data_IF_679425529258
#
_entry.id   IF_679425529258
#
_cell.length_a   1.000
_cell.length_b   1.000
_cell.length_c   1.000
_cell.angle_alpha   90.00
_cell.angle_beta   90.00
_cell.angle_gamma   90.00
#
_symmetry.space_group_name_H-M   'P 1'
#
loop_
_entity.id
_entity.type
_entity.pdbx_description
1 polymer ?
#
# COMPACT_ATOMS: atom_id res chain seq x y z
N UNK A 1 10.82 26.54 -4.83
CA UNK A 1 9.51 25.99 -5.90
C UNK A 1 8.67 25.10 -4.98
N UNK A 2 7.30 25.56 -5.34
CA UNK A 2 6.12 24.96 -4.68
C UNK A 2 6.10 23.75 -5.40
N UNK A 3 5.74 22.56 -5.02
CA UNK A 3 5.54 21.37 -5.71
C UNK A 3 3.82 21.22 -5.07
N UNK A 4 3.08 21.00 -6.75
CA UNK A 4 1.28 20.51 -6.70
C UNK A 4 1.41 19.69 -5.89
N UNK A 5 1.86 18.86 -5.55
CA UNK A 5 2.36 17.48 -4.41
C UNK A 5 2.98 17.39 -3.54
N UNK A 6 2.65 16.86 -2.22
CA UNK A 6 3.23 16.46 -1.24
C UNK A 6 4.30 14.94 -1.73
N UNK A 7 3.78 14.32 -2.07
CA UNK A 7 4.35 12.50 -2.53
C UNK A 7 5.57 12.71 -2.37
N UNK A 8 6.43 14.15 -3.54
CA UNK A 8 7.66 13.85 -3.73
C UNK A 8 8.35 14.04 -2.08
N UNK A 9 8.12 15.50 -1.54
CA UNK A 9 8.74 15.44 -0.25
C UNK A 9 8.78 14.06 0.80
N UNK A 10 7.20 13.31 0.90
CA UNK A 10 7.20 12.57 1.96
C UNK A 10 8.07 11.43 1.33
N UNK A 11 8.39 11.37 0.16
CA UNK A 11 9.12 10.19 -0.32
C UNK A 11 10.67 10.48 0.18
N UNK A 12 11.24 11.81 0.17
CA UNK A 12 12.74 12.27 -0.07
C UNK A 12 12.75 11.79 1.25
N UNK A 13 11.79 12.62 2.27
CA UNK A 13 11.43 12.91 3.67
C UNK A 13 12.01 10.82 4.28
N UNK A 14 10.76 9.64 3.74
CA UNK A 14 11.27 8.95 4.08
C UNK A 14 12.75 7.79 3.77
N UNK A 15 13.08 8.14 2.29
CA UNK A 15 14.04 7.76 1.76
C UNK A 15 15.06 8.41 2.86
N UNK A 16 15.39 9.34 2.94
CA UNK A 16 16.71 9.67 3.97
C UNK A 16 16.61 9.35 5.41
N UNK A 17 15.42 9.29 6.31
CA UNK A 17 15.18 8.59 7.39
C UNK A 17 15.61 6.80 7.09
N UNK A 18 15.20 6.21 6.50
CA UNK A 18 15.80 4.76 6.17
C UNK A 18 17.01 4.80 6.10
N UNK A 19 17.94 5.57 5.03
CA UNK A 19 19.36 5.64 4.52
C UNK A 19 19.87 6.29 6.28
N UNK A 20 19.54 7.05 7.03
CA UNK A 20 20.00 7.92 8.40
C UNK A 20 19.81 6.39 9.34
N UNK A 21 19.50 5.43 9.26
CA UNK A 21 19.09 4.42 10.18
C UNK A 21 18.22 4.81 11.33
N UNK A 22 17.01 5.56 10.95
CA UNK A 22 15.75 6.02 11.61
C UNK A 22 14.71 4.52 12.16
N UNK A 23 14.65 3.96 13.36
CA UNK A 23 14.07 2.77 13.47
C UNK A 23 12.43 3.25 13.91
N UNK A 24 11.61 1.74 13.52
CA UNK A 24 10.36 2.44 13.80
C UNK A 24 10.61 1.75 15.19
N UNK A 25 10.08 2.20 16.24
CA UNK A 25 10.09 2.20 17.47
C UNK A 25 8.78 1.22 17.86
N UNK A 26 8.56 0.24 18.82
CA UNK A 26 7.79 -0.31 19.17
C UNK A 26 6.90 0.17 20.52
N UNK A 27 5.91 0.63 20.86
CA UNK A 27 5.15 0.97 21.78
C UNK A 27 4.65 0.16 22.45
N UNK A 28 4.16 -0.97 22.16
CA UNK A 28 3.50 -2.41 22.49
C UNK A 28 3.84 -3.49 21.91
N UNK A 29 3.52 -4.47 22.55
CA UNK A 29 3.74 -5.69 21.61
C UNK A 29 2.81 -6.20 20.66
N UNK A 30 1.59 -5.73 20.84
CA UNK A 30 0.33 -6.29 20.01
C UNK A 30 0.24 -4.95 18.40
N UNK A 31 0.26 -3.91 18.18
CA UNK A 31 0.12 -3.45 16.89
C UNK A 31 1.23 -3.16 16.63
N UNK A 32 2.07 -3.87 15.61
CA UNK A 32 3.02 -3.53 14.89
C UNK A 32 2.73 -2.70 13.74
N UNK A 33 1.58 -2.67 13.08
CA UNK A 33 1.33 -1.62 11.96
C UNK A 33 1.19 -0.53 12.12
N UNK A 34 0.31 0.07 13.28
CA UNK A 34 0.77 1.25 14.19
C UNK A 34 1.68 1.92 14.07
N UNK A 35 2.57 0.86 14.63
CA UNK A 35 4.46 2.06 14.47
C UNK A 35 4.77 2.14 13.42
N UNK A 36 4.29 1.32 12.04
CA UNK A 36 5.19 1.80 10.89
C UNK A 36 4.31 3.11 10.89
N UNK A 37 3.41 3.56 10.95
CA UNK A 37 2.38 4.40 10.84
C UNK A 37 3.07 5.66 11.03
N UNK A 38 3.53 5.55 12.78
CA UNK A 38 3.85 6.52 13.79
C UNK A 38 5.15 7.00 13.50
N UNK A 39 5.96 5.89 12.65
CA UNK A 39 7.40 6.05 11.64
C UNK A 39 6.94 7.07 10.65
N UNK A 40 6.05 7.02 9.59
CA UNK A 40 5.67 7.18 8.60
C UNK A 40 5.03 9.20 9.04
N UNK A 41 4.16 9.10 10.13
CA UNK A 41 3.91 10.41 10.62
C UNK A 41 4.61 11.15 11.46
N UNK A 42 5.74 10.68 11.72
CA UNK A 42 7.30 11.53 12.19
C UNK A 42 7.75 11.44 11.09
N UNK A 43 8.13 11.31 9.45
CA UNK A 43 8.07 12.05 8.36
C UNK A 43 7.60 13.04 7.51
N UNK A 44 6.14 13.16 7.91
CA UNK A 44 5.23 13.98 7.46
C UNK A 44 5.36 15.36 8.52
N UNK A 45 5.68 15.06 9.78
CA UNK A 45 6.35 16.43 10.19
C UNK A 45 7.80 16.99 10.37
N UNK A 46 8.51 16.33 10.10
CA UNK A 46 10.04 16.44 9.71
C UNK A 46 10.03 16.99 7.68
N UNK A 47 9.14 16.84 7.03
CA UNK A 47 8.41 18.01 6.15
C UNK A 47 7.99 19.07 6.20
N UNK A 48 7.36 19.19 7.12
CA UNK A 48 7.00 20.28 7.99
C UNK A 48 5.47 20.44 6.86
N UNK A 49 4.86 19.02 7.05
CA UNK A 49 3.51 19.21 6.35
C UNK A 49 2.21 19.29 7.64
N UNK A 50 1.27 19.91 7.43
CA UNK A 50 0.40 20.00 8.20
C UNK A 50 -0.93 19.17 7.90
N UNK A 51 -1.24 18.19 8.62
CA UNK A 51 -2.05 17.20 8.27
C UNK A 51 -3.23 16.70 9.68
N UNK A 52 -4.36 15.78 9.07
CA UNK A 52 -5.14 15.43 9.95
C UNK A 52 -4.88 14.05 9.75
N UNK A 53 -4.92 13.39 11.23
CA UNK A 53 -4.66 12.20 11.50
C UNK A 53 -6.19 12.06 11.66
N UNK A 54 -6.50 9.99 10.65
CA UNK A 54 -7.73 9.65 11.17
C UNK A 54 -7.78 8.66 12.15
N UNK A 55 -8.94 8.73 12.55
CA UNK A 55 -9.55 8.03 13.91
C UNK A 55 -8.98 6.19 13.14
N UNK A 56 -9.25 5.49 14.59
CA UNK A 56 -9.29 3.73 14.06
C UNK A 56 -10.33 3.55 12.87
N UNK A 57 -11.20 3.97 12.85
CA UNK A 57 -12.07 3.70 11.18
C UNK A 57 -11.80 4.61 10.43
N UNK A 58 -11.52 5.66 10.12
CA UNK A 58 -11.06 6.48 9.07
C UNK A 58 -10.22 6.28 8.17
N UNK A 59 -10.27 6.78 6.94
CA UNK A 59 -9.97 6.00 5.65
C UNK A 59 -9.45 7.74 5.10
N UNK A 60 -8.27 8.47 4.52
CA UNK A 60 -7.27 7.99 4.64
C UNK A 60 -6.66 7.95 5.68
N UNK A 61 -5.31 7.47 6.64
CA UNK A 61 -5.06 7.73 8.14
C UNK A 61 -4.01 9.03 8.21
N UNK A 62 -3.61 9.61 7.01
CA UNK A 62 -3.55 11.12 6.66
C UNK A 62 -4.48 12.29 5.99
N UNK A 63 -4.70 12.90 6.14
CA UNK A 63 -5.14 13.96 5.20
C UNK A 63 -4.43 15.06 5.22
N UNK A 64 -3.96 15.55 4.23
CA UNK A 64 -3.65 16.89 4.22
C UNK A 64 -4.38 17.93 4.08
N UNK A 65 -3.84 19.15 4.84
CA UNK A 65 -4.81 20.39 5.56
C UNK A 65 -4.62 21.31 3.88
N UNK A 66 -3.20 21.37 3.35
CA UNK A 66 -3.23 22.23 2.58
C UNK A 66 -3.31 21.88 0.35
N UNK A 67 -3.00 20.49 0.84
CA UNK A 67 -2.93 19.95 -0.38
C UNK A 67 -4.04 19.02 -0.30
N UNK A 68 -4.75 19.00 -1.42
CA UNK A 68 -6.49 17.93 -1.40
C UNK A 68 -5.14 16.72 -1.69
N UNK A 69 -4.81 16.03 -0.71
CA UNK A 69 -4.31 14.81 -0.90
C UNK A 69 -4.06 13.72 0.29
N UNK A 70 -4.00 12.57 0.15
CA UNK A 70 -4.19 11.80 1.60
C UNK A 70 -3.36 10.38 1.32
N UNK A 71 -2.75 10.02 2.98
CA UNK A 71 -1.85 9.12 2.85
C UNK A 71 -2.55 7.65 3.77
N UNK A 72 -2.48 6.56 2.95
CA UNK A 72 -2.68 5.41 3.68
C UNK A 72 -1.99 4.48 3.56
N UNK A 73 -1.43 3.81 4.94
CA UNK A 73 0.41 3.34 4.91
C UNK A 73 -0.45 2.04 5.89
N UNK A 74 0.64 1.07 5.21
CA UNK A 74 0.63 -0.50 5.23
C UNK A 74 2.08 -1.04 5.50
N UNK A 75 1.81 -1.22 6.92
CA UNK A 75 3.22 -1.85 7.43
C UNK A 75 3.34 -3.71 7.27
N UNK A 76 3.55 -4.32 6.56
CA UNK A 76 4.20 -5.80 6.10
C UNK A 76 5.42 -5.95 7.06
N UNK A 77 5.25 -7.66 7.87
CA UNK A 77 6.21 -8.23 8.15
C UNK A 77 7.21 -9.05 6.71
N UNK A 78 8.41 -8.86 7.41
CA UNK A 78 9.27 -9.50 6.25
C UNK A 78 9.78 -10.57 6.85
N UNK A 79 9.77 -12.08 6.84
CA UNK A 79 8.75 -12.47 5.52
C UNK A 79 7.81 -12.47 6.48
N UNK A 80 6.76 -13.02 5.48
CA UNK A 80 5.06 -12.80 5.45
C UNK A 80 4.62 -12.52 4.13
N UNK A 81 3.56 -11.79 4.26
CA UNK A 81 2.29 -11.71 3.12
C UNK A 81 2.63 -10.61 2.06
N UNK A 82 4.46 -10.41 1.65
CA UNK A 82 4.72 -9.14 1.23
C UNK A 82 3.91 -9.29 -0.55
N UNK A 83 3.03 -10.43 -0.80
CA UNK A 83 2.70 -10.60 -2.20
C UNK A 83 0.83 -9.73 -1.84
N UNK A 84 0.87 -9.88 -0.62
CA UNK A 84 -0.54 -9.06 -0.66
C UNK A 84 -1.21 -8.40 0.63
N UNK A 85 -1.92 -7.50 0.71
CA UNK A 85 -2.09 -6.60 2.04
C UNK A 85 -3.85 -6.64 2.61
N UNK A 86 -3.96 -6.71 3.51
CA UNK A 86 -5.32 -6.22 3.85
C UNK A 86 -5.55 -4.83 3.61
N UNK A 87 -6.69 -5.15 3.11
CA UNK A 87 -7.49 -3.25 2.92
C UNK A 87 -8.98 -3.50 3.75
N UNK A 88 -9.26 -4.38 4.42
CA UNK A 88 -10.62 -4.52 5.08
C UNK A 88 -11.71 -4.28 4.52
N UNK A 89 -12.36 -3.08 4.86
CA UNK A 89 -13.50 -2.64 4.39
C UNK A 89 -13.29 -1.37 3.48
N UNK A 90 -12.13 -0.87 2.83
CA UNK A 90 -12.19 -0.42 1.82
C UNK A 90 -11.62 -0.41 0.73
N UNK A 91 -12.02 -0.65 -0.24
CA UNK A 91 -11.21 -0.39 -1.74
C UNK A 91 -10.56 0.39 -2.06
N UNK A 92 -9.42 0.14 -2.06
CA UNK A 92 -8.08 0.26 -3.00
C UNK A 92 -8.28 1.40 -3.99
N UNK A 93 -8.04 3.12 -3.77
CA UNK A 93 -8.53 4.28 -5.14
C UNK A 93 -7.79 5.32 -4.71
N UNK A 94 -7.55 5.98 -6.21
CA UNK A 94 -6.59 7.16 -6.32
C UNK A 94 -7.38 8.19 -5.93
N UNK A 95 -8.68 8.28 -5.67
CA UNK A 95 -9.37 9.15 -5.26
C UNK A 95 -10.20 8.76 -4.09
N UNK A 96 -10.71 9.89 -3.30
CA UNK A 96 -11.30 9.78 -2.30
C UNK A 96 -11.91 11.24 -1.56
N UNK A 97 -13.27 11.03 -1.88
CA UNK A 97 -13.59 13.17 -1.46
C UNK A 97 -13.04 13.82 -2.10
N UNK A 98 -12.22 14.01 -3.26
CA UNK A 98 -11.70 14.85 -3.93
C UNK A 98 -10.07 15.09 -3.59
N UNK A 99 -9.43 13.96 -2.88
CA UNK A 99 -8.47 14.03 -2.49
C UNK A 99 -7.65 12.86 -3.57
N UNK A 100 -6.13 12.88 -3.89
CA UNK A 100 -5.51 12.22 -4.74
C UNK A 100 -4.94 11.55 -3.25
N UNK A 101 -5.16 10.17 -3.22
CA UNK A 101 -4.54 9.19 -2.03
C UNK A 101 -3.16 8.49 -2.75
N UNK A 102 -2.77 8.69 -1.67
CA UNK A 102 -1.02 7.83 -1.66
C UNK A 102 -1.36 6.49 -0.75
N UNK A 103 -0.40 5.65 -0.98
CA UNK A 103 -0.50 4.21 -0.24
C UNK A 103 1.30 4.09 0.22
N UNK A 104 1.60 4.04 1.57
CA UNK A 104 2.99 4.17 1.94
C UNK A 104 2.98 2.59 2.21
N UNK A 105 3.60 1.55 1.72
CA UNK A 105 3.98 0.56 2.30
C UNK A 105 5.01 0.25 2.47
N UNK A 106 5.78 -0.13 3.47
CA UNK A 106 7.01 -0.16 4.42
C UNK A 106 6.96 -1.84 5.02
N UNK A 107 8.05 -2.46 4.70
CA UNK A 107 8.46 -4.22 5.59
C UNK A 107 9.57 -3.47 6.03
N UNK A 108 9.13 -3.89 7.71
CA UNK A 108 9.94 -4.77 8.17
C UNK A 108 10.59 -5.57 8.88
N UNK A 109 11.36 -6.01 9.93
CA UNK A 109 11.49 -7.48 10.20
C UNK A 109 10.38 -8.40 10.72
N UNK A 110 10.07 -9.90 10.74
CA UNK A 110 9.01 -10.21 11.75
C UNK A 110 9.00 -10.51 12.65
N UNK A 111 10.34 -10.67 12.99
CA UNK A 111 10.90 -11.16 14.18
C UNK A 111 11.92 -10.05 14.14
N UNK A 112 12.12 -9.47 15.93
CA UNK A 112 13.15 -8.75 16.40
C UNK A 112 13.20 -8.86 17.64
N UNK A 113 14.54 -8.78 18.10
CA UNK A 113 14.84 -9.23 19.27
C UNK A 113 14.56 -7.89 20.17
N UNK A 114 14.17 -7.05 20.06
CA UNK A 114 14.45 -5.55 20.28
C UNK A 114 12.86 -4.35 20.27
N UNK A 115 12.64 -3.43 20.82
CA UNK A 115 11.70 -2.28 20.89
C UNK A 115 12.11 -1.40 19.82
N UNK A 116 13.01 -1.87 19.09
CA UNK A 116 13.51 -0.80 17.32
C UNK A 116 13.73 -1.56 16.64
N UNK A 117 13.54 -1.51 14.63
CA UNK A 117 13.56 -2.38 13.87
C UNK A 117 13.53 -1.54 13.04
N UNK A 118 14.25 -2.06 11.84
CA UNK A 118 14.33 -1.21 10.49
C UNK A 118 13.70 -0.84 10.21
N UNK A 119 13.00 0.01 8.67
CA UNK A 119 12.59 -0.39 7.56
C UNK A 119 13.10 -0.38 6.81
N UNK A 120 13.55 -2.15 6.44
CA UNK A 120 13.99 -2.93 5.47
C UNK A 120 13.23 -2.38 3.84
N UNK A 121 12.22 -2.18 3.66
CA UNK A 121 12.26 -1.49 2.11
C UNK A 121 11.01 -0.39 2.27
N UNK A 122 10.44 0.48 1.27
CA UNK A 122 9.36 0.98 1.04
C UNK A 122 8.76 1.50 -0.20
N UNK A 123 7.73 1.32 -0.49
CA UNK A 123 7.19 1.62 -1.99
C UNK A 123 6.21 2.75 -1.82
N UNK A 124 5.47 4.04 -2.16
CA UNK A 124 5.30 4.78 -2.25
C UNK A 124 4.19 4.22 -3.74
N UNK A 125 2.70 4.39 -3.76
CA UNK A 125 2.53 4.91 -5.04
C UNK A 125 1.11 5.37 -4.72
N UNK A 126 0.12 5.74 -6.25
CA UNK A 126 -0.41 6.01 -6.12
C UNK A 126 -1.73 5.51 -6.13
N UNK A 127 -2.86 5.45 -5.53
CA UNK A 127 -4.08 4.43 -5.35
C UNK A 127 -4.26 3.86 -6.72
N UNK A 128 -4.71 4.65 -7.64
CA UNK A 128 -4.68 3.97 -9.35
C UNK A 128 -3.92 3.31 -9.39
N UNK A 129 -2.53 3.30 -9.21
CA UNK A 129 -1.92 1.70 -9.31
C UNK A 129 -2.45 0.46 -8.91
N UNK A 130 -3.01 0.29 -7.95
CA UNK A 130 -3.72 -0.48 -7.02
C UNK A 130 -5.07 -1.23 -7.35
N UNK A 131 -6.07 0.32 -8.09
CA UNK A 131 -6.94 0.05 -8.46
C UNK A 131 -7.90 1.07 -9.45
N UNK A 132 -7.71 1.02 -10.73
CA UNK A 132 -8.57 1.95 -11.92
C UNK A 132 -9.65 2.98 -10.68
N UNK A 133 -9.35 4.46 -11.20
CA UNK A 133 -10.37 5.07 -10.61
C UNK A 133 -12.10 4.75 -11.78
N UNK A 134 -12.54 4.39 -10.74
CA UNK A 134 -13.83 4.48 -11.73
C UNK A 134 -14.94 5.10 -10.16
N UNK A 135 -16.15 5.73 -10.74
CA UNK A 135 -16.99 5.88 -10.30
C UNK A 135 -18.03 4.90 -9.66
N UNK A 136 -17.62 4.33 -8.74
CA UNK A 136 -18.10 3.04 -7.64
C UNK A 136 -18.95 3.71 -6.63
N UNK A 137 -20.19 3.45 -7.26
CA UNK A 137 -21.34 3.82 -6.39
C UNK A 137 -21.83 2.88 -5.55
N UNK A 138 -21.24 3.45 -4.43
CA UNK A 138 -22.02 2.60 -3.32
C UNK A 138 -23.43 2.69 -2.85
N UNK A 139 -24.26 1.36 -3.83
CA UNK A 139 -25.92 1.55 -3.35
C UNK A 139 -25.98 0.67 -2.32
N UNK A 140 -25.27 0.04 -1.45
CA UNK A 140 -25.49 -0.96 -0.42
C UNK A 140 -24.05 -0.45 0.89
N UNK A 141 -24.41 -0.12 2.33
CA UNK A 141 -23.03 -0.36 2.97
C UNK A 141 -22.35 -2.19 2.74
N UNK A 142 -22.92 -2.95 2.55
CA UNK A 142 -22.39 -4.17 2.31
C UNK A 142 -22.16 -4.61 0.71
N UNK A 143 -22.32 -3.99 0.01
CA UNK A 143 -21.84 -4.29 -1.53
C UNK A 143 -20.82 -3.11 -1.88
N UNK A 144 -19.77 -3.06 -2.01
CA UNK A 144 -18.85 -3.10 -2.82
C UNK A 144 -18.61 -3.66 -4.31
N UNK A 145 -17.76 -2.62 -5.26
CA UNK A 145 -17.23 -2.36 -6.18
C UNK A 145 -15.62 -2.97 -6.02
N UNK A 146 -15.37 -4.35 -6.52
CA UNK A 146 -14.25 -5.16 -6.40
C UNK A 146 -13.20 -4.98 -7.32
N UNK A 147 -12.14 -3.81 -7.18
CA UNK A 147 -10.95 -3.97 -8.46
C UNK A 147 -11.08 -3.61 -9.55
N UNK A 148 -10.70 -3.06 -10.43
CA UNK A 148 -10.72 -2.94 -12.08
C UNK A 148 -9.68 -4.08 -12.36
N UNK A 149 -8.83 -4.69 -11.50
CA UNK A 149 -7.67 -5.10 -12.46
C UNK A 149 -8.05 -6.57 -11.89
N UNK A 150 -8.89 -7.09 -11.76
CA UNK A 150 -9.26 -8.53 -11.51
C UNK A 150 -8.31 -9.40 -10.02
N UNK A 151 -7.50 -8.12 -9.62
CA UNK A 151 -6.65 -8.97 -8.21
C UNK A 151 -6.73 -8.42 -7.13
N UNK A 152 -8.05 -8.17 -6.86
CA UNK A 152 -8.93 -8.12 -5.49
C UNK A 152 -9.45 -9.52 -4.98
N UNK A 153 -8.62 -10.01 -3.98
CA UNK A 153 -9.06 -11.08 -3.36
C UNK A 153 -10.05 -11.27 -1.75
N UNK A 154 -11.21 -12.42 -1.94
CA UNK A 154 -11.67 -11.76 -0.57
C UNK A 154 -11.43 -13.51 0.30
N UNK A 155 -10.87 -12.97 1.45
CA UNK A 155 -10.66 -14.19 2.57
C UNK A 155 -10.96 -13.81 3.73
N UNK A 156 -11.77 -14.65 4.56
CA UNK A 156 -12.11 -14.62 5.65
C UNK A 156 -12.70 -13.41 6.04
N UNK A 157 -13.83 -12.65 5.32
CA UNK A 157 -14.24 -11.79 5.47
C UNK A 157 -13.69 -10.22 4.99
N UNK A 158 -11.93 -10.71 5.10
CA UNK A 158 -11.13 -9.45 5.02
C UNK A 158 -10.98 -9.37 2.53
N UNK A 159 -10.71 -8.53 2.55
CA UNK A 159 -10.06 -7.74 1.10
C UNK A 159 -8.31 -7.90 1.10
N UNK A 160 -8.17 -8.45 -0.05
CA UNK A 160 -6.47 -8.20 -0.23
C UNK A 160 -6.40 -8.05 -1.85
N UNK A 161 -5.33 -6.99 -1.81
CA UNK A 161 -5.03 -7.25 -2.81
C UNK A 161 -3.43 -7.58 -3.67
N UNK A 162 -3.96 -8.58 -4.51
CA UNK A 162 -2.89 -8.65 -4.76
C UNK A 162 -2.62 -8.76 -6.87
N UNK A 163 -1.38 -8.39 -6.98
CA UNK A 163 -0.17 -8.06 -6.20
C UNK A 163 -0.02 -7.01 -5.52
N UNK A 164 0.60 -6.82 -4.61
CA UNK A 164 1.07 -5.67 -4.11
C UNK A 164 1.71 -5.22 -4.67
N UNK A 165 3.12 -3.85 -4.62
CA UNK A 165 3.82 -3.17 -5.37
C UNK A 165 5.16 -3.66 -5.02
N UNK A 166 5.39 -4.87 -3.71
CA UNK A 166 6.62 -5.82 -3.81
C UNK A 166 6.59 -6.99 -4.27
N UNK A 167 5.25 -7.68 -4.88
CA UNK A 167 4.88 -8.59 -5.65
C UNK A 167 4.99 -8.42 -7.39
N UNK A 168 5.25 -7.46 -7.80
CA UNK A 168 5.52 -6.61 -9.26
C UNK A 168 6.76 -6.53 -9.31
N UNK A 169 7.40 -7.02 -10.51
CA UNK A 169 8.84 -7.34 -10.91
C UNK A 169 9.18 -6.42 -10.74
N UNK A 170 11.14 -6.57 -10.83
CA UNK A 170 12.10 -6.07 -10.89
C UNK A 170 11.91 -4.51 -11.07
N UNK A 171 12.52 -3.56 -9.78
CA UNK A 171 12.72 -2.17 -9.86
C UNK A 171 11.59 -1.66 -8.60
N UNK A 172 10.70 -2.48 -8.00
CA UNK A 172 10.12 -2.22 -6.96
C UNK A 172 10.47 -3.12 -5.71
N UNK A 173 10.81 -4.31 -5.81
CA UNK A 173 11.44 -5.32 -4.48
C UNK A 173 12.41 -4.79 -3.99
N UNK A 174 12.31 -4.75 -2.93
CA UNK A 174 13.94 -4.86 -1.50
C UNK A 174 14.77 -3.06 -2.26
N UNK A 175 13.85 -2.45 -2.24
CA UNK A 175 14.20 -1.07 -2.55
C UNK A 175 13.40 0.05 -1.98
N UNK A 176 13.62 1.30 -2.03
CA UNK A 176 12.75 2.87 -2.14
C UNK A 176 12.74 3.04 -2.94
N UNK A 177 11.03 3.07 -3.48
CA UNK A 177 10.78 3.16 -4.67
C UNK A 177 9.29 3.73 -4.88
N UNK A 178 9.15 5.08 -5.60
CA UNK A 178 8.07 5.68 -5.94
C UNK A 178 7.09 5.70 -7.24
N UNK A 179 5.96 5.44 -6.69
CA UNK A 179 5.17 4.59 -8.28
C UNK A 179 3.95 5.35 -8.58
N UNK A 180 3.96 6.01 -9.66
CA UNK A 180 3.03 7.59 -10.36
C UNK A 180 2.36 6.96 -11.29
N UNK A 181 1.13 7.72 -11.79
CA UNK A 181 1.08 7.59 -13.16
C UNK A 181 1.99 8.10 -14.56
N UNK A 182 2.21 7.60 -15.54
CA UNK A 182 3.41 8.08 -16.16
C UNK A 182 3.06 9.53 -16.83
N UNK A 183 2.12 9.87 -16.15
CA UNK A 183 2.05 11.79 -16.97
C UNK A 183 1.98 12.72 -15.56
N UNK A 184 2.12 11.85 -14.45
CA UNK A 184 2.66 12.99 -12.84
C UNK A 184 3.81 13.63 -13.12
N UNK A 185 3.69 15.01 -12.76
CA UNK A 185 5.00 15.64 -12.94
C UNK A 185 6.07 15.36 -11.74
N UNK A 186 6.88 15.12 -12.18
CA UNK A 186 8.19 14.50 -11.21
C UNK A 186 9.25 15.56 -11.38
N UNK A 187 9.66 15.95 -10.29
CA UNK A 187 11.16 17.27 -10.42
C UNK A 187 12.14 16.14 -10.41
N UNK A 188 13.05 17.05 -10.80
CA UNK A 188 14.16 16.87 -10.54
C UNK A 188 15.26 15.83 -10.03
N UNK A 189 15.91 15.21 -9.46
CA UNK A 189 16.39 14.60 -8.71
C UNK A 189 15.66 12.76 -8.21
N UNK A 190 14.96 12.78 -9.13
CA UNK A 190 14.42 11.44 -9.53
C UNK A 190 14.98 10.97 -10.44
N UNK A 191 15.43 9.30 -10.95
CA UNK A 191 15.36 8.64 -12.13
C UNK A 191 14.57 7.79 -12.03
N UNK A 192 14.00 7.17 -13.00
CA UNK A 192 13.54 6.60 -13.79
C UNK A 192 14.05 4.88 -13.94
N UNK A 193 13.07 3.98 -13.06
CA UNK A 193 13.45 2.34 -13.18
C UNK A 193 12.36 1.70 -13.53
N UNK A 194 11.86 2.19 -14.20
CA UNK A 194 10.70 0.98 -14.76
C UNK A 194 9.26 1.22 -15.39
N UNK A 195 8.73 1.08 -16.34
CA UNK A 195 7.36 1.38 -16.93
C UNK A 195 6.54 0.01 -16.44
N UNK A 196 5.49 0.12 -15.76
CA UNK A 196 4.45 -1.03 -14.68
C UNK A 196 2.89 -0.17 -16.04
N UNK A 197 2.50 -1.51 -16.06
CA UNK A 197 1.47 -1.89 -16.71
C UNK A 197 0.28 -2.61 -16.15
N UNK A 198 -0.84 -1.63 -16.24
CA UNK A 198 -2.11 -2.16 -15.45
C UNK A 198 -3.07 -2.44 -16.00
N UNK A 199 -3.69 -3.37 -16.40
CA UNK A 199 -4.61 -3.67 -17.97
C UNK A 199 -6.05 -4.54 -16.93
N UNK A 200 -7.28 -3.67 -17.51
CA UNK A 200 -8.41 -3.70 -16.89
C UNK A 200 -8.83 -5.11 -17.02
N UNK A 201 -9.41 -5.85 -16.50
CA UNK A 201 -9.58 -7.29 -16.38
C UNK A 201 -11.30 -7.11 -16.81
N UNK A 202 -11.86 -8.35 -17.39
CA UNK A 202 -13.09 -8.54 -18.48
C UNK A 202 -13.96 -8.52 -17.54
N UNK A 203 -13.76 -8.98 -16.84
CA UNK A 203 -15.17 -8.52 -15.38
C UNK A 203 -14.83 -8.00 -13.94
N UNK A 204 -15.97 -7.66 -13.60
CA UNK A 204 -15.75 -6.86 -11.82
C UNK A 204 -16.38 -7.49 -11.27
N UNK A 205 -16.30 -7.54 -9.65
CA UNK A 205 -16.82 -7.99 -8.57
C UNK A 205 -17.76 -6.91 -8.19
N UNK A 206 -18.85 -6.97 -8.24
CA UNK A 206 -20.24 -6.07 -7.37
C UNK A 206 -20.49 -6.18 -6.31
N UNK A 207 -20.47 -7.71 -5.75
CA UNK A 207 -21.08 -8.37 -4.54
C UNK A 207 -20.18 -10.23 -4.33
N UNK A 208 -20.56 -10.10 -3.27
CA UNK A 208 -20.57 -11.76 -2.66
C UNK A 208 -21.76 -12.05 -1.97
N UNK A 209 -21.93 -13.38 -1.91
CA UNK A 209 -22.92 -14.27 -1.13
C UNK A 209 -22.15 -15.58 -0.80
N UNK A 210 -22.70 -15.59 0.60
CA UNK A 210 -22.01 -16.77 1.57
C UNK A 210 -23.15 -17.73 1.06
N UNK A 211 -22.37 -19.15 0.59
CA UNK A 211 -23.26 -20.31 0.67
C UNK A 211 -22.83 -21.17 1.95
N UNK A 212 -23.79 -20.90 3.19
CA UNK A 212 -23.56 -21.14 4.10
C UNK A 212 -23.76 -22.86 4.34
N UNK A 213 -24.33 -23.57 3.21
CA UNK A 213 -23.87 -25.19 2.99
C UNK A 213 -23.01 -25.53 2.92
N UNK A 214 -21.91 -24.77 2.01
CA UNK A 214 -21.08 -25.54 1.63
C UNK A 214 -19.53 -24.71 2.19
N UNK A 215 -20.12 -23.36 3.49
CA UNK A 215 -18.85 -22.37 3.85
C UNK A 215 -18.44 -21.86 2.57
N UNK A 216 -19.01 -21.57 1.18
CA UNK A 216 -17.87 -20.88 -0.18
C UNK A 216 -18.60 -19.75 0.18
N UNK A 217 -17.82 -19.21 -0.60
CA UNK A 217 -18.02 -17.51 -1.14
C UNK A 217 -18.15 -17.59 -2.63
N UNK A 218 -19.17 -16.76 -3.27
CA UNK A 218 -19.55 -16.93 -4.46
C UNK A 218 -19.36 -15.42 -4.90
N UNK A 219 -18.84 -15.03 -5.89
CA UNK A 219 -18.94 -13.61 -6.01
C UNK A 219 -19.41 -13.37 -7.42
N UNK A 220 -20.18 -12.18 -7.26
CA UNK A 220 -21.07 -11.50 -8.10
C UNK A 220 -20.19 -11.35 -8.75
N UNK A 221 -20.40 -11.27 -10.42
CA UNK A 221 -19.20 -10.15 -11.37
C UNK A 221 -20.21 -9.65 -12.30
N UNK A 222 -19.60 -8.68 -12.77
CA UNK A 222 -20.61 -7.70 -14.35
C UNK A 222 -19.18 -8.00 -15.47
N UNK A 223 -20.04 -7.44 -16.35
CA UNK A 223 -18.66 -7.45 -17.33
C UNK A 223 -18.08 -5.79 -17.43
N UNK A 224 -16.73 -5.75 -17.08
CA UNK A 224 -16.39 -4.36 -17.16
C UNK A 224 -16.21 -3.52 -18.49
N UNK A 225 -16.81 -2.87 -18.15
CA UNK A 225 -17.20 -1.61 -19.34
C UNK A 225 -15.80 -0.99 -19.79
N UNK A 226 -14.40 -1.08 -19.23
CA UNK A 226 -13.34 -0.96 -19.46
C UNK A 226 -12.27 -1.54 -19.79
N UNK A 227 -12.99 -3.03 -19.95
CA UNK A 227 -11.98 -4.16 -20.32
C UNK A 227 -10.84 -3.88 -21.45
N UNK A 228 -9.79 -4.18 -20.76
CA UNK A 228 -8.18 -4.17 -21.69
C UNK A 228 -8.25 -2.84 -21.29
N UNK A 229 -8.64 -1.72 -21.10
CA UNK A 229 -7.88 -0.82 -20.92
C UNK A 229 -6.29 -1.03 -19.93
N UNK A 230 -5.75 -0.02 -20.80
CA UNK A 230 -3.79 -0.19 -19.66
C UNK A 230 -3.92 0.94 -19.18
N UNK A 231 -3.62 1.20 -18.33
CA UNK A 231 -3.28 2.46 -17.28
C UNK A 231 -1.44 2.40 -17.26
N UNK A 232 -1.05 3.16 -17.10
CA UNK A 232 0.77 3.29 -17.27
C UNK A 232 1.24 3.77 -16.12
N UNK A 233 2.11 3.57 -15.87
CA UNK A 233 2.58 3.91 -13.98
C UNK A 233 4.22 4.18 -14.64
N UNK A 234 5.20 4.90 -13.86
CA UNK A 234 6.11 4.78 -13.77
C UNK A 234 6.91 4.75 -12.20
N UNK A 235 7.77 4.06 -12.32
CA UNK A 235 8.29 3.52 -10.70
C UNK A 235 10.25 4.47 -10.91
N UNK A 236 9.86 5.24 -9.75
CA UNK A 236 11.54 6.38 -9.45
C UNK A 236 11.73 5.66 -8.07
N UNK A 237 13.35 6.46 -8.38
CA UNK A 237 14.30 6.30 -7.15
C UNK A 237 14.74 7.24 -7.26
N UNK A 238 15.80 8.11 -6.16
CA UNK A 238 16.66 8.80 -5.80
C UNK A 238 17.59 8.52 -6.90
N UNK A 239 17.87 9.72 -7.57
CA UNK A 239 19.26 9.88 -8.17
C UNK A 239 20.28 9.68 -8.47
N UNK A 240 20.29 10.19 -6.69
CA UNK A 240 21.82 10.67 -6.00
C UNK A 240 21.64 9.53 -5.06
N UNK A 241 22.95 8.85 -4.38
CA UNK A 241 22.96 7.93 -3.40
C UNK A 241 22.61 6.15 -3.74
N UNK A 242 23.13 5.35 -3.19
CA UNK A 242 23.10 3.79 -2.85
C UNK A 242 21.90 2.99 -2.88
N UNK A 243 20.95 3.39 -4.26
CA UNK A 243 19.95 2.71 -4.34
C UNK A 243 20.00 1.54 -4.35
N UNK A 244 21.39 0.70 -4.28
CA UNK A 244 21.27 -1.04 -3.93
C UNK A 244 20.16 -0.79 -3.18
N UNK A 245 19.82 -2.38 -3.57
CA UNK A 245 18.81 -3.09 -2.45
C UNK A 245 19.73 -3.24 -1.08
N UNK A 246 18.92 -2.62 0.32
CA UNK A 246 19.86 -2.79 1.00
C UNK A 246 19.55 -4.54 1.57
N UNK A 247 20.94 -5.37 1.22
CA UNK A 247 20.93 -6.69 1.65
C UNK A 247 19.79 -7.54 2.84
N UNK A 248 18.79 -7.69 2.49
CA UNK A 248 17.93 -8.36 3.31
C UNK A 248 18.60 -9.45 4.05
N UNK A 249 19.39 -9.99 4.81
CA UNK A 249 20.18 -11.13 5.38
C UNK A 249 18.72 -12.31 5.15
N UNK A 250 19.80 -13.26 4.13
CA UNK A 250 18.41 -14.59 3.94
C UNK A 250 18.01 -14.86 5.29
N UNK A 251 16.08 -14.40 4.74
CA UNK A 251 15.51 -14.90 5.93
C UNK A 251 15.69 -16.74 5.77
N UNK A 252 15.87 -16.98 7.43
CA UNK A 252 15.65 -18.59 7.62
C UNK A 252 14.56 -19.21 6.86
N UNK A 253 14.99 -19.89 6.23
CA UNK A 253 13.96 -20.64 4.92
C UNK A 253 13.14 -21.50 5.63
N UNK A 254 11.84 -20.66 5.97
CA UNK A 254 10.47 -20.92 6.64
C UNK A 254 10.66 -22.84 6.14
N UNK A 255 11.27 -23.62 7.08
CA UNK A 255 10.66 -24.82 6.69
C UNK A 255 8.48 -24.75 6.95
N UNK A 256 7.68 -25.19 5.79
CA UNK A 256 6.65 -24.67 5.49
C UNK A 256 5.72 -26.45 6.95
N UNK A 257 6.17 -25.86 8.40
CA UNK A 257 5.45 -25.95 9.15
C UNK A 257 4.36 -25.54 9.15
N UNK A 258 3.18 -26.16 9.18
CA UNK A 258 1.67 -25.20 9.58
C UNK A 258 1.54 -24.36 10.45
N UNK A 259 1.76 -23.07 10.07
CA UNK A 259 1.33 -21.72 11.45
C UNK A 259 -0.15 -21.89 11.10
N UNK A 260 -0.67 -22.08 12.07
CA UNK A 260 -1.92 -21.98 12.60
C UNK A 260 -1.76 -20.42 12.81
N UNK A 261 -2.14 -19.51 12.29
CA UNK A 261 -2.43 -18.26 12.64
C UNK A 261 -2.93 -18.02 13.77
N UNK A 262 -2.61 -17.80 15.29
CA UNK A 262 -3.67 -17.46 16.53
C UNK A 262 -4.55 -16.94 15.89
N UNK A 263 -6.06 -17.33 16.07
CA UNK A 263 -7.20 -16.70 15.87
C UNK A 263 -6.97 -15.19 16.62
N UNK A 264 -6.92 -14.13 15.68
CA UNK A 264 -7.45 -12.83 16.20
C UNK A 264 -8.89 -12.82 16.85
N UNK A 265 -9.21 -13.59 17.39
CA UNK A 265 -10.98 -13.47 17.80
C UNK A 265 -10.85 -12.64 19.22
N UNK A 266 -10.64 -10.98 18.78
CA UNK A 266 -11.16 -10.08 19.43
C UNK A 266 -12.57 -9.67 19.00
N UNK A 267 -13.61 -9.33 20.02
CA UNK A 267 -15.16 -9.19 19.69
C UNK A 267 -15.26 -7.26 19.05
#
# INVERSE_FOLDING_TARGET
MFYDSTVLMVFYCCVSAIRDGRLIRRASLQDKEFHFQDWVETRLDEAGLNYERGGRNSYPDFRMVRFAEGYEVKGLAYPGREVTYDCNSQLPTGNHNGRTIFYVFGRYPAKSDGDAYPVLDLVICHGDFLNAEHNYVHKNRNVRGFGSYGDIMIRDRKMYVAPTPFGLVSGVAHTQTLILPDDFPVASGLRPVGILVRQEAPTVVVSYTFDLTNNTLIPKTIPNPFTGRQHLFRAWRLASGSSEPVAMREAPKVTSQGNDDPDDSDE
#
